data_IF_900533503772
#
_entry.id   IF_900533503772
#
_cell.length_a   1.000
_cell.length_b   1.000
_cell.length_c   1.000
_cell.angle_alpha   90.00
_cell.angle_beta   90.00
_cell.angle_gamma   90.00
#
_symmetry.space_group_name_H-M   'P 1'
#
loop_
_entity.id
_entity.type
_entity.pdbx_description
1 polymer ?
#
# COMPACT_ATOMS: atom_id res chain seq x y z
N UNK A 1 -7.21 39.76 1.99
CA UNK A 1 -6.45 38.54 2.19
C UNK A 1 -6.52 37.78 2.74
N UNK A 2 -6.68 36.43 2.56
CA UNK A 2 -6.69 35.53 3.77
C UNK A 2 -5.32 36.03 4.26
N UNK A 3 -4.98 35.49 5.63
CA UNK A 3 -4.03 35.65 6.84
C UNK A 3 -3.30 34.16 6.34
N UNK A 4 -1.87 34.25 6.04
CA UNK A 4 -1.09 32.67 5.77
C UNK A 4 -1.14 32.16 7.45
N UNK A 5 -1.49 31.24 7.69
CA UNK A 5 -1.59 30.37 9.03
C UNK A 5 0.07 29.98 8.84
N UNK A 6 0.91 30.31 9.75
CA UNK A 6 1.96 29.94 9.72
C UNK A 6 2.14 28.35 10.67
N UNK A 7 2.74 27.45 9.91
CA UNK A 7 2.59 26.09 10.30
C UNK A 7 3.63 25.96 11.29
N UNK A 8 3.71 25.32 13.01
CA UNK A 8 4.76 25.06 13.55
C UNK A 8 6.11 24.76 12.89
N UNK A 9 6.76 24.27 12.96
CA UNK A 9 8.32 23.56 12.60
C UNK A 9 9.14 23.26 13.76
N UNK A 10 8.83 22.19 14.20
CA UNK A 10 9.22 21.66 15.74
C UNK A 10 10.55 20.43 15.23
N UNK A 11 10.22 19.95 14.03
CA UNK A 11 12.00 19.04 13.65
C UNK A 11 12.47 19.43 12.93
N UNK A 12 13.59 19.10 13.04
CA UNK A 12 14.75 19.54 12.13
C UNK A 12 15.75 20.86 12.70
N UNK A 13 15.69 20.79 14.07
CA UNK A 13 16.10 22.20 14.54
C UNK A 13 15.33 23.57 13.73
N UNK A 14 13.65 23.21 14.13
CA UNK A 14 13.07 24.41 13.57
C UNK A 14 13.09 24.37 12.39
N UNK A 15 13.13 23.91 11.43
CA UNK A 15 13.27 23.58 10.04
C UNK A 15 12.00 22.89 9.04
N UNK A 16 11.34 22.22 9.77
CA UNK A 16 10.73 21.11 9.28
C UNK A 16 9.35 20.99 10.57
N UNK A 17 8.19 21.03 9.97
CA UNK A 17 6.89 20.94 10.38
C UNK A 17 6.59 19.30 10.66
N UNK A 18 5.45 19.17 11.58
CA UNK A 18 5.14 17.42 12.15
C UNK A 18 4.87 16.62 11.51
N UNK A 19 4.32 17.36 10.10
CA UNK A 19 3.25 17.08 9.43
C UNK A 19 4.41 16.38 8.16
N UNK A 20 5.64 17.14 7.69
CA UNK A 20 6.59 16.91 6.61
C UNK A 20 7.65 15.74 7.49
N UNK A 21 7.40 15.72 8.53
CA UNK A 21 8.63 14.35 9.45
C UNK A 21 7.78 13.40 9.61
N UNK A 22 6.27 13.65 9.85
CA UNK A 22 5.64 12.26 9.48
C UNK A 22 5.37 11.60 8.25
N UNK A 23 5.27 12.26 7.79
CA UNK A 23 5.10 11.80 5.82
C UNK A 23 6.56 11.27 5.41
N UNK A 24 7.54 12.19 6.26
CA UNK A 24 8.92 11.59 5.75
C UNK A 24 9.27 10.00 6.03
N UNK A 25 8.76 9.61 7.49
CA UNK A 25 8.75 8.72 7.71
C UNK A 25 7.94 7.51 7.62
N UNK A 26 7.09 7.87 6.74
CA UNK A 26 5.86 7.14 6.02
C UNK A 26 6.45 6.70 5.08
N UNK A 27 6.90 7.40 4.31
CA UNK A 27 7.43 7.30 2.78
C UNK A 27 8.82 6.50 3.42
N UNK A 28 9.46 6.21 4.12
CA UNK A 28 10.23 5.41 4.58
C UNK A 28 9.87 4.52 4.56
N UNK A 29 8.90 3.68 5.32
CA UNK A 29 8.13 2.51 5.70
C UNK A 29 7.65 2.29 4.48
N UNK A 30 7.15 3.11 3.77
CA UNK A 30 6.30 2.14 2.38
C UNK A 30 7.05 1.88 1.57
N UNK A 31 8.67 2.83 0.79
CA UNK A 31 9.34 2.10 0.58
C UNK A 31 9.86 0.87 0.69
N UNK A 32 10.38 0.90 2.50
CA UNK A 32 11.24 -0.36 2.51
C UNK A 32 10.06 -1.81 2.59
N UNK A 33 8.67 -1.06 2.58
CA UNK A 33 7.89 -2.61 2.48
C UNK A 33 7.67 -3.60 1.67
N UNK A 34 8.23 -2.41 0.11
CA UNK A 34 7.75 -3.17 -1.22
C UNK A 34 8.94 -4.42 -0.65
N UNK A 35 10.40 -4.53 0.02
CA UNK A 35 10.90 -6.28 0.05
C UNK A 35 10.52 -6.82 1.63
N UNK A 36 9.53 -6.30 2.14
CA UNK A 36 8.05 -7.45 2.84
C UNK A 36 8.04 -8.61 2.67
N UNK A 37 9.13 -9.48 3.58
CA UNK A 37 9.01 -11.22 2.90
C UNK A 37 7.92 -11.79 2.87
N UNK A 38 6.55 -11.59 3.14
CA UNK A 38 5.08 -11.88 3.03
C UNK A 38 4.40 -11.36 1.91
N UNK A 39 4.76 -10.57 1.83
CA UNK A 39 4.49 -9.66 -0.01
C UNK A 39 5.14 -10.84 -0.91
N UNK A 40 6.39 -11.06 -1.35
CA UNK A 40 6.61 -12.05 -1.97
C UNK A 40 5.92 -13.50 -2.06
N UNK A 41 5.75 -13.90 -0.78
CA UNK A 41 5.76 -15.50 -0.12
C UNK A 41 3.68 -15.54 -1.06
N UNK A 42 2.66 -14.09 -0.83
CA UNK A 42 1.71 -13.86 -1.38
C UNK A 42 1.59 -14.05 -2.68
N UNK A 43 2.61 -13.50 -3.41
CA UNK A 43 2.91 -13.53 -4.96
C UNK A 43 3.07 -15.14 -5.29
N UNK A 44 3.79 -15.85 -5.05
CA UNK A 44 4.64 -17.09 -4.74
C UNK A 44 3.27 -17.89 -4.84
N UNK A 45 2.56 -17.80 -3.73
CA UNK A 45 1.07 -18.38 -3.92
C UNK A 45 0.05 -18.58 -4.61
N UNK A 46 -0.12 -17.78 -5.42
CA UNK A 46 -0.96 -16.76 -6.37
C UNK A 46 -0.22 -17.20 -7.77
N UNK A 47 0.61 -17.71 -7.99
CA UNK A 47 1.48 -17.95 -9.13
C UNK A 47 1.00 -18.96 -10.16
N UNK A 48 1.15 -19.16 -11.37
CA UNK A 48 1.50 -20.51 -11.86
C UNK A 48 2.11 -20.19 -13.05
N UNK A 49 2.54 -21.40 -14.05
CA UNK A 49 3.43 -21.37 -15.30
C UNK A 49 2.63 -20.57 -16.00
N UNK A 50 3.17 -19.54 -16.39
CA UNK A 50 2.90 -19.17 -18.28
C UNK A 50 2.82 -19.74 -19.19
N UNK A 51 1.55 -20.39 -19.81
CA UNK A 51 1.96 -21.12 -21.31
C UNK A 51 1.33 -20.79 -22.27
N UNK A 52 1.29 -19.21 -22.09
CA UNK A 52 0.71 -18.59 -23.37
C UNK A 52 1.85 -17.91 -24.80
N UNK A 53 1.07 -17.47 -25.24
CA UNK A 53 2.59 -16.66 -26.34
C UNK A 53 3.51 -16.43 -26.11
N UNK A 54 3.78 -15.26 -25.10
CA UNK A 54 4.80 -14.19 -24.87
C UNK A 54 5.44 -15.17 -24.31
N UNK A 55 6.78 -15.38 -24.69
CA UNK A 55 7.81 -16.24 -24.07
C UNK A 55 8.86 -15.63 -23.05
N UNK A 56 8.87 -14.37 -22.71
CA UNK A 56 9.05 -13.42 -21.79
C UNK A 56 8.67 -13.44 -20.74
N UNK A 57 7.43 -13.90 -20.62
CA UNK A 57 6.81 -14.68 -19.11
C UNK A 57 6.85 -16.08 -18.83
N UNK A 58 7.18 -15.90 -18.09
CA UNK A 58 7.35 -16.88 -17.17
C UNK A 58 6.29 -17.84 -16.06
N UNK A 59 5.77 -16.74 -15.66
CA UNK A 59 4.45 -17.42 -14.70
C UNK A 59 3.05 -16.07 -14.48
N UNK A 60 2.22 -16.39 -14.47
CA UNK A 60 0.79 -15.80 -14.24
C UNK A 60 0.21 -15.84 -12.96
N UNK A 61 -0.39 -14.78 -12.45
CA UNK A 61 -0.83 -14.75 -11.34
C UNK A 61 -2.57 -14.53 -11.27
N UNK A 62 -3.41 -15.51 -9.94
CA UNK A 62 -4.45 -15.31 -10.11
C UNK A 62 -5.44 -13.84 -9.49
N UNK A 63 -6.05 -13.24 -9.76
CA UNK A 63 -6.45 -12.21 -8.63
C UNK A 63 -7.53 -12.86 -7.45
N UNK A 64 -7.48 -12.51 -6.31
CA UNK A 64 -8.11 -13.28 -5.48
C UNK A 64 -9.64 -12.72 -5.81
N UNK A 65 -9.97 -11.57 -6.28
CA UNK A 65 -11.45 -11.24 -6.26
C UNK A 65 -11.93 -11.96 -7.59
N UNK A 66 -11.55 -11.58 -8.81
CA UNK A 66 -12.13 -11.57 -9.66
C UNK A 66 -11.37 -13.42 -10.35
N UNK A 67 -11.09 -13.96 -9.80
CA UNK A 67 -9.94 -15.20 -10.10
C UNK A 67 -9.45 -15.09 -11.56
N UNK A 68 -9.31 -13.86 -12.24
CA UNK A 68 -8.67 -14.08 -13.39
C UNK A 68 -7.03 -14.09 -13.29
N UNK A 69 -6.57 -14.82 -14.44
CA UNK A 69 -4.92 -14.88 -14.37
C UNK A 69 -3.97 -14.01 -15.09
N UNK A 70 -3.49 -13.02 -14.66
CA UNK A 70 -2.66 -11.87 -14.92
C UNK A 70 -1.31 -11.97 -15.01
N UNK A 71 -0.71 -11.67 -15.70
CA UNK A 71 0.78 -10.84 -15.77
C UNK A 71 1.68 -10.43 -14.46
N UNK A 72 2.57 -10.59 -14.16
CA UNK A 72 2.56 -9.69 -12.78
C UNK A 72 3.06 -8.13 -12.95
N UNK A 73 3.23 -7.50 -14.32
CA UNK A 73 2.62 -5.83 -14.40
C UNK A 73 1.19 -5.56 -14.19
N UNK A 74 0.21 -6.33 -14.51
CA UNK A 74 -0.85 -6.05 -14.23
C UNK A 74 -1.82 -6.94 -12.95
N UNK A 75 -0.66 -6.82 -11.77
CA UNK A 75 -1.22 -7.26 -10.59
C UNK A 75 -0.58 -6.37 -9.41
N UNK A 76 -1.50 -6.45 -8.28
CA UNK A 76 -0.92 -5.99 -7.09
C UNK A 76 -1.25 -6.51 -6.25
N UNK A 77 -0.10 -6.99 -5.22
CA UNK A 77 -0.07 -7.09 -3.43
C UNK A 77 -0.95 -5.97 -2.70
N UNK A 78 -2.14 -6.32 -2.41
CA UNK A 78 -3.09 -5.48 -1.89
C UNK A 78 -2.96 -5.74 -0.44
N UNK A 79 -3.28 -4.89 0.46
CA UNK A 79 -3.23 -5.30 1.87
C UNK A 79 -4.79 -4.90 1.71
N UNK A 80 -5.30 -5.86 2.60
CA UNK A 80 -6.60 -6.48 2.82
C UNK A 80 -7.51 -5.30 3.98
N UNK A 81 -6.83 -5.22 4.93
CA UNK A 81 -6.96 -3.99 6.18
C UNK A 81 -5.59 -2.84 5.47
N UNK A 82 -6.00 -1.83 5.09
CA UNK A 82 -5.03 -0.74 4.76
C UNK A 82 -4.69 -0.30 5.99
N UNK A 83 -2.55 0.03 6.00
CA UNK A 83 -2.00 0.47 7.12
C UNK A 83 -2.63 2.13 7.92
N UNK A 84 -3.36 2.32 7.07
CA UNK A 84 -4.19 3.84 7.49
C UNK A 84 -3.03 4.63 7.33
N UNK A 85 -3.65 5.76 8.57
CA UNK A 85 -2.64 7.57 8.42
C UNK A 85 -1.79 7.25 9.34
N UNK A 86 -0.83 7.76 8.75
CA UNK A 86 0.58 8.06 10.13
C UNK A 86 0.83 9.38 10.10
N UNK A 87 0.39 9.88 11.01
CA UNK A 87 0.41 11.93 11.15
C UNK A 87 0.77 11.92 12.52
N UNK A 88 1.24 11.18 13.64
CA UNK A 88 1.38 11.34 15.26
C UNK A 88 2.07 10.01 15.51
N UNK A 89 3.13 10.31 16.64
CA UNK A 89 3.92 9.44 16.90
C UNK A 89 2.50 7.82 17.69
N UNK A 90 1.57 8.01 18.28
CA UNK A 90 0.63 7.73 18.40
C UNK A 90 0.07 6.69 17.23
N UNK A 91 -0.30 7.03 16.13
CA UNK A 91 -0.24 6.04 15.23
C UNK A 91 0.49 5.11 14.71
N UNK A 92 2.17 5.19 15.20
CA UNK A 92 2.83 4.33 14.53
C UNK A 92 2.85 2.77 15.32
N UNK A 93 2.44 2.39 16.23
CA UNK A 93 2.06 1.01 15.99
C UNK A 93 1.48 0.51 15.71
N UNK A 94 0.04 1.15 15.23
CA UNK A 94 -0.84 0.31 14.33
C UNK A 94 -0.62 0.10 12.57
N UNK A 95 0.50 1.60 12.43
CA UNK A 95 0.73 1.80 10.71
C UNK A 95 1.24 0.96 10.90
N UNK A 96 2.67 0.40 11.66
CA UNK A 96 3.80 -0.72 11.20
C UNK A 96 3.37 -1.81 11.10
N UNK A 97 2.09 -2.34 11.95
CA UNK A 97 1.74 -4.07 12.44
C UNK A 97 0.96 -4.42 10.76
N UNK A 98 0.20 -2.87 10.29
CA UNK A 98 -0.65 -3.41 9.44
C UNK A 98 0.00 -3.18 8.10
N UNK A 99 1.13 -2.19 7.96
CA UNK A 99 2.18 -2.58 6.60
C UNK A 99 2.82 -3.42 6.92
N UNK A 100 3.38 -3.65 7.96
CA UNK A 100 4.31 -5.03 7.83
C UNK A 100 3.44 -6.38 8.43
N UNK A 101 2.54 -6.50 7.90
CA UNK A 101 1.85 -7.39 7.85
C UNK A 101 1.77 -9.20 7.93
N UNK A 102 1.02 -10.04 8.67
CA UNK A 102 1.73 -11.68 7.92
C UNK A 102 0.23 -11.79 6.44
N UNK A 103 0.75 -12.56 6.20
CA UNK A 103 0.03 -13.55 5.13
C UNK A 103 -1.53 -12.94 5.12
N UNK A 104 -2.13 -13.36 5.96
CA UNK A 104 -3.47 -13.17 6.06
C UNK A 104 -4.46 -11.72 5.48
N UNK A 105 -3.72 -10.56 5.79
CA UNK A 105 -3.91 -9.70 5.51
C UNK A 105 -3.28 -9.33 4.03
N UNK A 106 -2.69 -9.92 3.28
CA UNK A 106 -2.59 -9.57 1.91
C UNK A 106 -3.26 -10.64 1.03
N UNK A 107 -3.32 -10.13 0.05
CA UNK A 107 -4.15 -10.69 -1.14
C UNK A 107 -3.45 -10.19 -2.74
N UNK A 108 -3.31 -11.12 -3.79
CA UNK A 108 -3.08 -10.64 -4.75
C UNK A 108 -4.86 -9.76 -6.10
N UNK A 109 -4.37 -8.83 -6.35
CA UNK A 109 -5.66 -8.14 -7.11
C UNK A 109 -4.81 -7.59 -9.01
N UNK A 110 -5.49 -7.98 -9.72
CA UNK A 110 -5.39 -7.52 -10.78
C UNK A 110 -5.85 -6.11 -10.46
N UNK A 111 -4.90 -5.07 -11.48
CA UNK A 111 -5.07 -3.64 -11.62
C UNK A 111 -6.06 -2.90 -11.52
N UNK A 112 -7.30 -3.91 -12.07
CA UNK A 112 -8.51 -3.38 -12.28
C UNK A 112 -9.36 -3.78 -11.05
N UNK A 113 -9.00 -4.45 -10.22
CA UNK A 113 -10.06 -5.24 -8.96
C UNK A 113 -9.32 -4.34 -7.71
N UNK A 114 -7.55 -4.00 -8.09
CA UNK A 114 -7.07 -3.03 -6.89
C UNK A 114 -7.85 -1.26 -7.07
N UNK A 115 -8.28 -0.79 -8.36
CA UNK A 115 -8.53 0.64 -8.51
C UNK A 115 -9.71 0.51 -8.26
N UNK A 116 -10.65 -0.44 -7.96
CA UNK A 116 -12.42 -0.66 -7.97
C UNK A 116 -11.87 -0.83 -6.05
N UNK A 117 -11.19 -0.83 -5.89
CA UNK A 117 -10.85 -1.24 -4.00
C UNK A 117 -10.41 -0.07 -3.26
N UNK A 118 -9.63 0.66 -3.97
CA UNK A 118 -9.01 2.10 -3.82
C UNK A 118 -9.93 3.60 -4.24
N UNK A 119 -10.70 3.33 -4.79
CA UNK A 119 -12.05 4.25 -5.16
C UNK A 119 -12.81 3.96 -4.06
N UNK A 120 -13.29 2.82 -3.68
CA UNK A 120 -14.05 2.56 -2.29
C UNK A 120 -13.71 3.05 -1.47
N UNK A 121 -11.93 2.73 -1.15
CA UNK A 121 -11.98 3.61 0.20
C UNK A 121 -11.39 5.09 0.09
N UNK A 122 -10.96 5.56 -0.85
CA UNK A 122 -11.56 6.74 -1.14
C UNK A 122 -12.85 7.94 -0.72
N UNK A 123 -14.13 7.17 -1.11
CA UNK A 123 -15.28 7.45 -1.12
C UNK A 123 -15.49 7.25 0.35
N UNK A 124 -15.66 5.86 1.29
CA UNK A 124 -15.18 5.33 2.50
C UNK A 124 -14.85 7.03 3.42
N UNK A 125 -13.56 7.34 3.33
CA UNK A 125 -13.09 8.41 3.90
C UNK A 125 -13.96 9.74 3.90
N UNK A 126 -13.96 9.66 2.94
CA UNK A 126 -15.19 11.11 2.02
C UNK A 126 -16.43 11.20 2.70
N UNK A 127 -16.87 10.33 2.96
CA UNK A 127 -18.26 10.04 3.67
C UNK A 127 -18.04 10.24 5.47
N UNK A 128 -17.06 9.84 5.45
CA UNK A 128 -16.76 9.98 7.61
C UNK A 128 -16.32 11.09 7.76
N UNK A 129 -16.06 12.45 7.05
CA UNK A 129 -15.57 13.49 7.55
C UNK A 129 -17.28 13.97 7.98
#
# INVERSE_FOLDING_TARGET
MAKRVLVPKTRCNGTMSEAAFWSFIRSALRQKSRWWKPISVCKLNARRDYKGPNKRQKYEYQCKKCKSWNIEKNINVDHIIPAGSLNTAQDLPLFVERLFCEQDNLQVLCTTCHDKKTLKEKQSKKKTK
#
